data_IF_173611245687
#
_entry.id   IF_173611245687
#
_cell.length_a   1.000
_cell.length_b   1.000
_cell.length_c   1.000
_cell.angle_alpha   90.00
_cell.angle_beta   90.00
_cell.angle_gamma   90.00
#
_symmetry.space_group_name_H-M   'P 1'
#
loop_
_entity.id
_entity.type
_entity.pdbx_description
1 polymer ?
#
# COMPACT_ATOMS: atom_id res chain seq x y z
N UNK A 1 -58.42 -3.86 -55.85
CA UNK A 1 -59.00 -4.00 -54.15
C UNK A 1 -57.61 -4.96 -53.70
N UNK A 2 -56.74 -5.52 -54.42
CA UNK A 2 -55.56 -6.05 -53.95
C UNK A 2 -54.65 -5.43 -53.37
N UNK A 3 -54.11 -3.82 -53.48
CA UNK A 3 -53.41 -3.24 -52.83
C UNK A 3 -53.93 -2.65 -51.50
N UNK A 4 -55.12 -2.80 -51.36
CA UNK A 4 -55.31 -2.28 -49.47
C UNK A 4 -54.87 -3.38 -49.04
N UNK A 5 -55.12 -4.90 -49.35
CA UNK A 5 -55.12 -5.98 -48.59
C UNK A 5 -53.88 -5.69 -48.14
N UNK A 6 -52.99 -5.36 -49.14
CA UNK A 6 -51.12 -5.74 -49.13
C UNK A 6 -50.14 -4.83 -47.70
N UNK A 7 -51.42 -3.71 -48.26
CA UNK A 7 -51.08 -2.54 -46.79
C UNK A 7 -51.55 -2.69 -45.95
N UNK A 8 -52.17 -3.10 -45.53
CA UNK A 8 -52.36 -3.58 -43.85
C UNK A 8 -51.72 -4.85 -43.64
N UNK A 9 -51.44 -5.47 -44.70
CA UNK A 9 -50.55 -6.70 -43.90
C UNK A 9 -49.11 -6.26 -43.78
N UNK A 10 -48.87 -5.03 -44.62
CA UNK A 10 -47.27 -5.21 -44.56
C UNK A 10 -47.59 -4.71 -42.94
N UNK A 11 -48.75 -3.47 -42.43
CA UNK A 11 -48.34 -2.60 -41.36
C UNK A 11 -48.37 -3.64 -40.10
N UNK A 12 -49.02 -4.54 -40.41
CA UNK A 12 -49.37 -5.24 -39.17
C UNK A 12 -47.72 -6.08 -39.24
N UNK A 13 -47.34 -6.95 -40.08
CA UNK A 13 -45.77 -7.17 -39.65
C UNK A 13 -45.05 -6.02 -38.90
N UNK A 14 -45.14 -4.92 -39.73
CA UNK A 14 -43.92 -3.83 -39.06
C UNK A 14 -44.40 -3.68 -38.04
N UNK A 15 -45.33 -3.38 -37.58
CA UNK A 15 -46.06 -3.19 -35.80
C UNK A 15 -45.96 -4.04 -34.52
N UNK A 16 -45.93 -5.58 -35.40
CA UNK A 16 -45.67 -6.97 -34.85
C UNK A 16 -43.93 -7.09 -34.85
N UNK A 17 -43.50 -6.74 -35.83
CA UNK A 17 -41.69 -6.17 -35.33
C UNK A 17 -41.32 -5.39 -34.61
N UNK A 18 -41.56 -4.26 -34.44
CA UNK A 18 -41.43 -3.31 -33.38
C UNK A 18 -41.87 -3.77 -31.67
N UNK A 19 -42.87 -4.10 -32.13
CA UNK A 19 -43.22 -4.56 -30.24
C UNK A 19 -42.48 -6.27 -29.85
N UNK A 20 -41.89 -6.97 -31.03
CA UNK A 20 -40.72 -7.78 -30.81
C UNK A 20 -39.87 -7.65 -30.02
N UNK A 21 -39.28 -6.28 -30.85
CA UNK A 21 -37.94 -5.11 -30.37
C UNK A 21 -38.43 -4.69 -29.29
N UNK A 22 -39.46 -4.24 -28.99
CA UNK A 22 -40.00 -3.20 -27.57
C UNK A 22 -39.62 -4.34 -26.92
N UNK A 23 -40.54 -6.14 -26.79
CA UNK A 23 -40.21 -6.88 -26.03
C UNK A 23 -38.66 -7.18 -25.19
N UNK A 24 -38.13 -7.22 -26.52
CA UNK A 24 -36.28 -8.01 -26.29
C UNK A 24 -35.94 -6.68 -25.26
N UNK A 25 -36.19 -5.39 -25.82
CA UNK A 25 -35.45 -4.32 -24.72
C UNK A 25 -35.73 -4.53 -23.13
N UNK A 26 -36.96 -5.04 -22.72
CA UNK A 26 -37.17 -5.32 -21.28
C UNK A 26 -37.08 -6.65 -21.18
N UNK A 27 -36.00 -7.27 -21.77
CA UNK A 27 -35.18 -8.84 -20.89
C UNK A 27 -33.94 -7.89 -20.45
N UNK A 28 -33.52 -7.14 -21.18
CA UNK A 28 -32.43 -6.64 -20.40
C UNK A 28 -32.13 -5.52 -19.48
N UNK A 29 -33.17 -5.65 -18.65
CA UNK A 29 -32.64 -4.84 -17.84
C UNK A 29 -31.98 -5.02 -16.63
N UNK A 30 -30.69 -4.49 -16.60
CA UNK A 30 -29.88 -4.81 -15.44
C UNK A 30 -30.40 -4.21 -13.97
N UNK A 31 -30.90 -5.08 -13.39
CA UNK A 31 -31.12 -4.64 -11.98
C UNK A 31 -30.00 -3.33 -11.19
N UNK A 32 -30.56 -2.09 -10.98
CA UNK A 32 -29.31 -1.42 -10.28
C UNK A 32 -30.23 -1.22 -8.99
N UNK A 33 -28.71 -1.96 -7.96
CA UNK A 33 -29.24 -2.08 -6.49
C UNK A 33 -28.77 -0.19 -5.92
N UNK A 34 -29.79 0.05 -5.16
CA UNK A 34 -29.10 1.65 -4.73
C UNK A 34 -28.18 1.63 -3.94
N UNK A 35 -27.47 0.91 -3.26
CA UNK A 35 -26.15 0.96 -2.85
C UNK A 35 -25.38 -0.16 -2.95
N UNK A 36 -24.14 0.31 -3.13
CA UNK A 36 -22.98 -0.71 -3.59
C UNK A 36 -22.22 -1.50 -2.06
N UNK A 37 -22.08 -2.62 -2.05
CA UNK A 37 -21.01 -2.99 -0.71
C UNK A 37 -19.64 -2.88 -0.84
N UNK A 38 -19.07 -2.38 -0.23
CA UNK A 38 -17.48 -1.99 0.29
C UNK A 38 -16.60 -3.10 1.11
N UNK A 39 -15.95 -3.79 0.75
CA UNK A 39 -14.80 -4.65 1.18
C UNK A 39 -13.72 -3.60 1.26
N UNK A 40 -12.91 -3.81 2.33
CA UNK A 40 -11.29 -3.50 3.09
C UNK A 40 -10.49 -4.19 3.05
N UNK A 41 -9.19 -4.18 2.67
CA UNK A 41 -8.14 -5.15 3.25
C UNK A 41 -7.02 -4.38 3.20
N UNK A 42 -6.51 -5.07 4.42
CA UNK A 42 -4.69 -4.28 4.34
C UNK A 42 -3.95 -4.74 3.84
N UNK A 43 -2.89 -4.02 3.27
CA UNK A 43 -1.66 -4.64 2.79
C UNK A 43 -0.43 -3.94 3.75
N UNK A 44 0.44 -5.16 4.03
CA UNK A 44 1.58 -4.65 4.91
C UNK A 44 2.93 -4.72 4.32
N UNK A 45 3.79 -3.95 4.45
CA UNK A 45 5.04 -4.18 3.86
C UNK A 45 6.05 -4.13 5.31
N UNK A 46 7.18 -5.08 5.01
CA UNK A 46 8.35 -5.28 6.25
C UNK A 46 9.32 -5.69 5.26
N UNK A 47 9.80 -4.62 6.32
CA UNK A 47 11.78 -4.57 5.74
C UNK A 47 12.43 -4.98 6.92
N UNK A 48 13.06 -6.24 6.81
CA UNK A 48 14.03 -6.47 7.23
C UNK A 48 15.37 -6.57 7.04
N UNK A 49 16.56 -5.59 7.72
CA UNK A 49 18.01 -5.68 7.20
C UNK A 49 18.49 -6.34 8.03
N UNK A 50 20.09 -6.69 7.67
CA UNK A 50 20.77 -7.57 8.53
C UNK A 50 22.27 -6.59 8.87
N UNK A 51 21.95 -5.44 9.82
CA UNK A 51 22.41 -4.71 9.72
C UNK A 51 22.00 -3.85 10.93
N UNK A 52 22.54 -3.34 12.31
CA UNK A 52 22.68 -2.76 13.33
C UNK A 52 22.40 -0.60 12.39
N UNK A 53 22.02 -0.34 11.40
CA UNK A 53 21.80 0.54 10.69
C UNK A 53 20.60 0.75 10.36
N UNK A 54 19.89 2.06 10.12
CA UNK A 54 18.35 2.57 10.20
C UNK A 54 17.97 1.85 8.70
N UNK A 55 16.69 1.27 8.56
CA UNK A 55 16.03 0.80 7.32
C UNK A 55 16.08 1.72 6.46
N UNK A 56 16.45 1.35 5.21
CA UNK A 56 16.23 2.18 4.33
C UNK A 56 14.52 2.55 3.86
N UNK A 57 14.43 3.71 3.04
CA UNK A 57 13.05 4.22 2.92
C UNK A 57 12.42 3.50 1.77
N UNK A 58 13.28 3.02 0.76
CA UNK A 58 12.64 2.51 -0.18
C UNK A 58 11.42 2.52 -0.40
N UNK A 59 11.08 2.93 -1.72
CA UNK A 59 9.71 2.43 -2.21
C UNK A 59 9.06 1.20 -3.21
N UNK A 60 9.09 0.04 -2.75
CA UNK A 60 7.92 -0.85 -3.35
C UNK A 60 6.64 -0.82 -3.94
N UNK A 61 6.73 -1.10 -5.43
CA UNK A 61 5.65 -0.87 -6.00
C UNK A 61 4.68 -2.64 -6.08
N UNK A 62 3.45 -2.40 -5.90
CA UNK A 62 2.36 -3.77 -5.80
C UNK A 62 1.13 -3.14 -7.15
N UNK A 63 0.64 -4.22 -7.34
CA UNK A 63 -0.43 -4.27 -8.09
C UNK A 63 -1.47 -5.28 -7.82
N UNK A 64 -2.40 -4.93 -7.54
CA UNK A 64 -3.68 -5.20 -8.08
C UNK A 64 -4.53 -5.58 -9.02
N UNK A 65 -4.33 -6.65 -9.73
CA UNK A 65 -5.24 -7.63 -10.93
C UNK A 65 -6.61 -7.98 -10.59
N UNK A 66 -7.36 -7.33 -11.35
CA UNK A 66 -8.57 -7.83 -11.60
C UNK A 66 -8.17 -9.08 -12.93
N UNK A 67 -8.67 -10.29 -12.31
CA UNK A 67 -8.67 -11.86 -12.76
C UNK A 67 -10.48 -11.66 -13.23
N UNK A 68 -11.10 -11.91 -12.92
CA UNK A 68 -12.35 -11.53 -13.18
C UNK A 68 -13.14 -10.93 -14.04
N UNK A 69 -13.41 -10.48 -15.33
CA UNK A 69 -13.78 -9.94 -16.11
C UNK A 69 -14.30 -8.45 -16.08
N UNK A 70 -15.51 -8.39 -14.81
CA UNK A 70 -16.25 -7.56 -14.14
C UNK A 70 -15.71 -7.33 -12.91
N UNK A 71 -14.27 -7.24 -12.39
CA UNK A 71 -14.40 -7.35 -11.06
C UNK A 71 -14.20 -5.96 -10.78
N UNK A 72 -14.38 -4.89 -9.99
CA UNK A 72 -14.00 -3.35 -10.20
C UNK A 72 -12.76 -3.38 -8.95
N UNK A 73 -12.38 -2.03 -9.61
CA UNK A 73 -10.89 -2.09 -8.85
C UNK A 73 -11.01 -0.43 -7.66
N UNK A 74 -9.75 -0.62 -6.87
CA UNK A 74 -10.19 0.93 -6.49
C UNK A 74 -9.84 2.05 -7.41
N UNK A 75 -10.61 2.98 -7.30
CA UNK A 75 -10.48 4.30 -8.13
C UNK A 75 -11.35 3.86 -9.30
N UNK A 76 -12.49 3.17 -9.21
CA UNK A 76 -12.67 2.30 -10.65
C UNK A 76 -11.69 2.31 -11.78
N UNK A 77 -10.43 2.26 -11.38
CA UNK A 77 -9.23 1.46 -12.45
C UNK A 77 -10.03 0.25 -13.52
N UNK A 78 -9.47 0.01 -14.24
CA UNK A 78 -9.66 -1.06 -14.98
C UNK A 78 -8.70 -1.80 -15.09
N UNK A 79 -8.70 -3.31 -14.90
CA UNK A 79 -7.31 -4.67 -15.09
C UNK A 79 -6.27 -4.16 -13.76
N UNK A 80 -5.70 -3.47 -14.08
CA UNK A 80 -4.89 -3.21 -12.55
C UNK A 80 -4.83 -1.29 -11.85
N UNK A 81 -4.78 -1.88 -10.53
CA UNK A 81 -4.55 -1.05 -9.81
C UNK A 81 -2.87 -1.37 -8.82
N UNK A 82 -2.15 0.20 -9.52
CA UNK A 82 -0.41 0.17 -9.18
C UNK A 82 -1.15 0.81 -7.93
N UNK A 83 -0.16 0.93 -7.03
CA UNK A 83 0.23 1.52 -6.16
C UNK A 83 1.91 1.76 -5.15
N UNK A 84 2.21 1.88 -4.18
CA UNK A 84 3.41 2.06 -3.40
C UNK A 84 3.46 2.11 -1.74
N UNK A 85 4.89 1.40 -1.53
CA UNK A 85 4.47 1.19 0.12
C UNK A 85 6.02 1.69 0.33
N UNK A 86 6.57 2.20 1.55
CA UNK A 86 7.71 2.29 1.76
C UNK A 86 7.69 1.20 2.70
N UNK A 87 9.41 1.00 3.16
CA UNK A 87 9.38 0.54 4.29
C UNK A 87 8.76 0.25 5.27
N UNK A 88 8.16 -1.20 6.42
CA UNK A 88 7.51 -1.02 7.11
C UNK A 88 5.57 -0.12 7.18
N UNK A 89 5.16 0.29 5.87
CA UNK A 89 4.38 0.78 5.48
C UNK A 89 2.74 -0.02 5.26
N UNK A 90 1.76 0.02 5.95
CA UNK A 90 0.46 -0.45 5.50
C UNK A 90 -0.36 0.59 4.64
N UNK A 91 -1.01 0.13 4.05
CA UNK A 91 -2.16 0.56 2.75
C UNK A 91 -3.64 0.16 2.60
N UNK A 92 -4.22 0.44 3.54
CA UNK A 92 -6.31 -0.61 3.13
C UNK A 92 -6.14 0.19 1.52
N UNK A 93 -6.97 -0.99 1.24
CA UNK A 93 -7.33 -0.51 0.03
C UNK A 93 -8.62 -1.16 0.14
N UNK A 94 -9.81 -0.26 -0.55
CA UNK A 94 -10.88 -0.32 -0.96
C UNK A 94 -12.06 -0.26 -1.83
N UNK A 95 -12.59 -1.50 -1.94
CA UNK A 95 -13.45 -1.79 -3.35
C UNK A 95 -14.97 -2.21 -3.22
N UNK A 96 -15.43 -0.88 -4.26
CA UNK A 96 -16.83 -1.15 -3.91
C UNK A 96 -17.99 -1.89 -5.10
N UNK A 97 -18.62 -3.16 -4.57
CA UNK A 97 -19.18 -3.82 -5.81
C UNK A 97 -20.57 -3.44 -5.68
N UNK A 98 -20.91 -3.28 -7.19
CA UNK A 98 -21.92 -2.96 -7.69
C UNK A 98 -23.16 -3.96 -8.00
N UNK A 99 -22.50 -5.03 -8.13
CA UNK A 99 -23.50 -6.23 -8.70
C UNK A 99 -22.85 -7.40 -8.07
N UNK A 100 -24.13 -8.40 -8.00
CA UNK A 100 -23.25 -9.61 -7.00
C UNK A 100 -22.49 -10.59 -8.25
N UNK A 101 -21.95 -11.45 -8.05
CA UNK A 101 -20.69 -12.19 -8.27
C UNK A 101 -19.55 -12.70 -8.01
N UNK A 102 -18.95 -13.63 -8.32
CA UNK A 102 -17.64 -13.81 -7.88
C UNK A 102 -16.56 -12.97 -8.31
N UNK A 103 -15.78 -12.74 -7.76
CA UNK A 103 -14.43 -11.73 -8.20
C UNK A 103 -13.48 -12.14 -7.88
N UNK A 104 -12.28 -12.26 -8.55
CA UNK A 104 -11.15 -12.93 -8.36
C UNK A 104 -9.85 -11.80 -8.25
N UNK A 105 -9.39 -11.70 -7.69
CA UNK A 105 -7.63 -10.36 -7.95
C UNK A 105 -6.51 -11.38 -7.48
N UNK A 106 -5.18 -10.88 -8.10
CA UNK A 106 -4.31 -11.24 -7.73
C UNK A 106 -3.52 -10.15 -7.26
N UNK A 107 -2.56 -10.38 -6.49
CA UNK A 107 -2.30 -9.12 -5.44
C UNK A 107 -0.72 -9.58 -5.39
N UNK A 108 0.28 -9.04 -6.28
CA UNK A 108 1.84 -9.03 -5.76
C UNK A 108 2.61 -7.90 -5.76
N UNK A 109 3.78 -8.27 -5.55
CA UNK A 109 5.09 -6.93 -5.68
C UNK A 109 5.48 -6.80 -7.47
N UNK A 110 5.77 -5.74 -7.69
CA UNK A 110 6.47 -5.30 -8.91
C UNK A 110 8.03 -5.72 -8.75
N UNK A 111 8.57 -6.00 -9.54
CA UNK A 111 10.15 -6.63 -9.80
C UNK A 111 10.56 -4.81 -9.49
N UNK A 112 11.58 -4.87 -8.56
CA UNK A 112 12.61 -3.87 -8.07
C UNK A 112 13.63 -4.13 -8.47
N UNK A 113 14.51 -3.21 -8.84
CA UNK A 113 15.46 -2.87 -9.49
C UNK A 113 16.84 -2.26 -8.09
N UNK A 114 16.06 -1.92 -7.08
CA UNK A 114 16.83 -1.62 -5.43
C UNK A 114 17.84 -2.60 -5.39
N UNK A 115 18.77 -2.03 -5.30
CA UNK A 115 20.29 -2.98 -4.91
C UNK A 115 19.99 -3.36 -3.86
N UNK A 116 20.76 -4.73 -3.23
CA UNK A 116 20.88 -5.21 -2.46
C UNK A 116 19.92 -5.72 -1.42
N UNK A 117 18.78 -5.51 -2.14
CA UNK A 117 17.23 -6.35 -1.69
C UNK A 117 16.96 -7.82 -2.16
N UNK A 118 16.63 -8.56 -1.29
CA UNK A 118 15.64 -9.85 -1.89
C UNK A 118 14.59 -9.53 -1.39
N UNK A 119 13.79 -9.30 -3.02
CA UNK A 119 12.81 -9.19 -2.73
C UNK A 119 11.62 -10.41 -2.37
N UNK A 120 10.67 -10.07 -1.57
CA UNK A 120 9.79 -11.25 -1.79
C UNK A 120 8.64 -11.44 -2.72
N UNK A 121 8.80 -12.86 -3.10
CA UNK A 121 8.17 -13.41 -3.99
C UNK A 121 6.57 -13.70 -3.62
N UNK A 122 5.99 -13.44 -2.68
CA UNK A 122 4.66 -13.94 -2.61
C UNK A 122 3.58 -13.44 -3.92
N UNK A 123 2.79 -14.02 -4.14
CA UNK A 123 1.59 -13.63 -4.73
C UNK A 123 0.33 -14.29 -4.24
N UNK A 124 -0.72 -13.13 -3.12
CA UNK A 124 -1.69 -13.46 -2.95
C UNK A 124 -3.17 -13.38 -4.39
N UNK A 125 -4.06 -14.52 -4.08
CA UNK A 125 -5.18 -14.69 -4.75
C UNK A 125 -6.67 -14.18 -3.71
N UNK A 126 -7.42 -13.36 -3.92
CA UNK A 126 -7.93 -12.99 -3.17
C UNK A 126 -9.42 -13.12 -4.15
N UNK A 127 -10.15 -14.28 -3.21
CA UNK A 127 -11.61 -14.37 -3.63
C UNK A 127 -12.72 -13.57 -3.07
N UNK A 128 -13.81 -12.55 -3.51
CA UNK A 128 -15.07 -11.69 -3.17
C UNK A 128 -16.55 -13.11 -3.37
N UNK A 129 -17.26 -12.96 -2.63
CA UNK A 129 -18.54 -13.82 -2.94
C UNK A 129 -19.71 -12.49 -2.60
N UNK A 130 -20.25 -11.66 -3.48
CA UNK A 130 -21.41 -10.54 -3.48
C UNK A 130 -22.45 -11.55 -3.72
N UNK A 131 -23.23 -11.20 -3.05
CA UNK A 131 -25.04 -11.99 -3.17
C UNK A 131 -25.81 -10.65 -2.86
N UNK A 132 -27.08 -11.08 -3.50
CA UNK A 132 -28.14 -10.49 -3.11
C UNK A 132 -29.08 -10.93 -2.37
N UNK A 133 -29.33 -10.02 -1.40
CA UNK A 133 -30.23 -10.81 0.11
C UNK A 133 -31.21 -9.52 0.36
N UNK A 134 -32.41 -9.51 0.31
CA UNK A 134 -33.37 -8.47 0.83
C UNK A 134 -33.23 -7.71 -0.33
N UNK A 135 -32.70 -7.92 -1.70
CA UNK A 135 -32.54 -6.89 -2.63
C UNK A 135 -31.64 -5.95 -2.21
N UNK A 136 -30.81 -6.33 -1.42
CA UNK A 136 -29.23 -5.59 -1.17
C UNK A 136 -28.17 -6.16 -0.98
N UNK A 137 -26.66 -5.72 -2.11
CA UNK A 137 -25.43 -6.72 -1.67
C UNK A 137 -25.15 -6.96 -0.40
N UNK A 138 -24.63 -7.85 -0.50
CA UNK A 138 -24.02 -8.34 1.01
C UNK A 138 -23.09 -8.97 0.36
N UNK A 139 -21.59 -9.14 1.39
CA UNK A 139 -20.27 -9.93 1.20
C UNK A 139 -20.72 -11.41 1.94
N UNK A 140 -20.70 -12.64 1.02
CA UNK A 140 -20.92 -14.20 1.44
C UNK A 140 -19.66 -14.38 1.78
N UNK A 141 -18.78 -14.45 1.34
CA UNK A 141 -17.50 -15.33 1.46
C UNK A 141 -16.24 -14.50 0.98
N UNK A 142 -14.97 -14.40 1.40
CA UNK A 142 -13.60 -13.83 1.54
C UNK A 142 -12.81 -14.65 1.82
N UNK A 143 -12.16 -15.11 0.38
CA UNK A 143 -11.50 -15.56 0.87
C UNK A 143 -9.56 -15.48 0.70
N UNK A 144 -8.60 -15.34 1.07
CA UNK A 144 -7.21 -14.75 0.75
C UNK A 144 -6.57 -16.27 0.45
N UNK A 145 -5.77 -16.51 -0.52
CA UNK A 145 -5.09 -18.00 -0.93
C UNK A 145 -3.50 -17.17 -0.98
N UNK A 146 -2.32 -17.51 -0.17
CA UNK A 146 -0.94 -17.14 -0.70
C UNK A 146 -0.16 -18.03 -1.81
N UNK A 147 0.68 -17.89 -2.11
CA UNK A 147 1.42 -18.68 -3.06
C UNK A 147 1.59 -20.53 -2.51
N UNK A 148 1.67 -20.38 -1.74
CA UNK A 148 1.70 -21.86 -0.87
C UNK A 148 0.37 -22.33 -0.78
N UNK A 149 -0.45 -21.74 -1.69
CA UNK A 149 -1.97 -22.27 -1.56
C UNK A 149 -2.44 -22.59 -0.62
N UNK A 150 -2.42 -21.66 1.06
CA UNK A 150 -2.86 -21.98 2.22
C UNK A 150 -3.87 -20.66 2.37
N UNK A 151 -4.96 -20.97 2.91
CA UNK A 151 -5.75 -19.72 3.51
C UNK A 151 -5.08 -19.12 4.60
N UNK A 152 -5.13 -17.70 4.17
CA UNK A 152 -4.28 -16.94 5.13
C UNK A 152 -5.24 -15.70 5.58
N UNK A 153 -4.92 -14.78 6.90
CA UNK A 153 -5.94 -13.42 7.13
C UNK A 153 -5.30 -12.01 6.78
N UNK A 154 -4.36 -12.36 6.47
CA UNK A 154 -3.57 -10.81 6.32
C UNK A 154 -2.32 -11.17 4.90
N UNK A 155 -2.26 -10.18 4.12
CA UNK A 155 -0.95 -9.85 3.37
C UNK A 155 0.12 -8.90 3.32
N UNK A 156 1.59 -9.77 3.73
CA UNK A 156 2.09 -9.04 4.00
C UNK A 156 3.24 -9.26 3.19
N UNK A 157 3.68 -8.66 2.26
CA UNK A 157 5.14 -8.98 1.69
C UNK A 157 6.41 -8.59 2.95
N UNK A 158 7.36 -9.16 2.78
CA UNK A 158 8.63 -9.32 3.66
C UNK A 158 9.78 -9.05 2.54
N UNK A 159 9.83 -8.00 2.75
CA UNK A 159 11.99 -7.43 1.83
C UNK A 159 13.07 -7.41 2.48
N UNK A 160 14.13 -8.02 2.49
CA UNK A 160 15.75 -8.42 2.71
C UNK A 160 16.28 -7.42 2.23
N UNK A 161 17.20 -6.41 2.94
CA UNK A 161 18.50 -6.01 2.80
C UNK A 161 19.65 -6.66 3.15
N UNK A 162 20.65 -6.85 2.05
CA UNK A 162 21.89 -7.62 2.27
C UNK A 162 22.51 -6.54 2.37
N UNK A 163 23.32 -6.02 3.11
CA UNK A 163 24.38 -5.03 3.36
C UNK A 163 25.56 -6.19 3.30
N UNK A 164 26.67 -5.40 2.18
CA UNK A 164 27.88 -6.16 1.65
C UNK A 164 28.92 -5.55 3.20
N UNK A 165 29.92 -6.48 3.27
CA UNK A 165 30.74 -6.00 4.57
C UNK A 165 31.97 -4.91 4.39
N UNK A 166 31.65 -4.61 2.98
CA UNK A 166 32.50 -2.93 2.93
C UNK A 166 32.01 -2.05 3.14
N UNK A 167 30.58 -2.04 3.55
CA UNK A 167 29.80 -1.11 3.92
C UNK A 167 29.49 -0.92 4.93
N UNK A 168 29.20 -1.74 5.76
CA UNK A 168 29.96 -2.40 7.29
C UNK A 168 30.79 -1.45 7.75
N UNK A 169 31.87 -1.49 6.83
CA UNK A 169 33.39 -1.02 7.17
C UNK A 169 33.72 0.74 7.38
N UNK A 170 32.97 1.10 6.03
CA UNK A 170 33.06 2.87 5.72
C UNK A 170 31.66 3.39 6.78
N UNK A 171 30.59 2.68 7.67
CA UNK A 171 29.77 3.33 8.43
C UNK A 171 30.08 3.09 9.40
N UNK A 172 31.30 2.04 9.74
CA UNK A 172 31.59 1.70 11.18
C UNK A 172 32.64 2.79 11.28
N UNK A 173 33.82 3.39 10.29
CA UNK A 173 34.73 4.08 10.48
C UNK A 173 33.70 5.40 10.62
N UNK A 174 33.40 6.11 9.93
CA UNK A 174 32.16 6.76 9.93
C UNK A 174 31.35 7.55 11.57
N UNK A 175 31.05 6.64 11.92
CA UNK A 175 30.23 6.65 13.35
C UNK A 175 31.57 6.78 14.10
N UNK A 176 32.70 5.58 14.82
CA UNK A 176 34.22 6.08 14.91
C UNK A 176 34.03 7.55 15.49
N UNK A 177 34.87 7.85 14.02
CA UNK A 177 35.14 9.27 13.70
C UNK A 177 34.11 10.38 14.24
N UNK A 178 32.79 10.45 14.56
CA UNK A 178 31.60 11.16 15.30
C UNK A 178 31.43 11.51 16.22
N UNK A 179 31.90 9.74 16.71
CA UNK A 179 31.94 9.90 18.50
C UNK A 179 33.28 10.34 18.97
N UNK A 180 34.74 10.28 18.25
CA UNK A 180 35.75 10.68 18.53
C UNK A 180 35.80 12.23 19.05
N UNK A 181 35.14 13.28 17.40
CA UNK A 181 35.14 14.11 17.69
C UNK A 181 34.42 14.98 18.74
N UNK A 182 33.23 14.47 18.93
CA UNK A 182 31.97 15.00 19.80
C UNK A 182 33.05 15.13 21.38
N UNK A 183 33.54 13.69 21.68
CA UNK A 183 34.00 13.50 23.20
C UNK A 183 35.48 14.89 22.72
N UNK A 184 36.15 14.60 21.81
CA UNK A 184 37.32 15.81 22.48
C UNK A 184 36.97 17.43 22.54
N UNK A 185 35.90 17.66 21.95
CA UNK A 185 35.21 19.04 21.73
C UNK A 185 34.71 19.13 22.99
N UNK A 186 33.73 18.19 23.90
CA UNK A 186 33.28 18.33 25.30
C UNK A 186 34.75 18.34 26.27
N UNK A 187 35.36 17.80 26.06
CA UNK A 187 36.40 17.07 26.85
C UNK A 187 37.28 18.93 26.93
N UNK A 188 37.59 19.67 25.86
CA UNK A 188 38.24 20.77 25.87
C UNK A 188 37.88 21.97 26.33
N UNK A 189 36.49 21.78 25.97
CA UNK A 189 35.50 23.12 27.06
C UNK A 189 35.61 22.70 27.86
N UNK A 190 35.19 21.37 28.77
CA UNK A 190 35.54 20.82 30.26
C UNK A 190 36.49 21.62 30.69
N UNK A 191 38.17 21.49 29.94
CA UNK A 191 39.20 21.89 30.52
C UNK A 191 39.72 23.56 30.81
N UNK A 192 38.49 24.17 29.84
CA UNK A 192 38.69 25.63 29.55
C UNK A 192 38.00 26.19 30.55
N UNK A 193 36.32 25.71 31.30
CA UNK A 193 35.79 26.10 32.35
C UNK A 193 36.85 26.33 33.71
N UNK A 194 37.46 24.57 33.81
CA UNK A 194 38.17 24.40 35.33
C UNK A 194 39.28 25.68 35.29
N UNK A 195 40.03 25.80 33.97
CA UNK A 195 40.80 26.98 33.58
C UNK A 195 40.57 28.34 34.08
N UNK A 196 39.08 28.65 33.93
CA UNK A 196 38.59 30.02 34.59
C UNK A 196 38.29 30.50 35.95
N UNK A 197 37.83 29.55 36.57
CA UNK A 197 37.24 29.26 37.46
C UNK A 197 38.41 28.67 38.60
N UNK A 198 39.55 28.59 38.32
CA UNK A 198 40.92 28.46 39.12
C UNK A 198 41.20 29.82 38.92
N UNK A 199 41.35 30.37 37.91
CA UNK A 199 42.06 32.19 37.37
C UNK A 199 41.00 33.18 38.28
N UNK A 200 39.75 32.99 38.27
CA UNK A 200 38.78 33.80 39.44
C UNK A 200 38.98 33.26 40.69
N UNK A 201 39.16 32.02 41.08
CA UNK A 201 39.19 31.91 42.62
C UNK A 201 40.61 32.44 43.22
N UNK A 202 41.69 32.65 42.25
CA UNK A 202 43.19 33.17 42.37
C UNK A 202 43.56 34.94 42.41
N UNK A 203 42.17 35.64 41.92
CA UNK A 203 41.65 36.91 42.16
C UNK A 203 41.10 37.14 43.17
N UNK A 204 39.69 36.40 43.17
CA UNK A 204 38.98 36.59 44.36
C UNK A 204 40.31 36.66 45.72
N UNK A 205 40.69 35.43 45.65
CA UNK A 205 41.73 35.45 47.40
C UNK A 205 42.71 36.50 46.96
N UNK A 206 43.51 36.73 46.21
CA UNK A 206 44.52 38.10 46.20
C UNK A 206 44.06 39.00 46.77
N UNK A 207 42.35 39.47 46.04
CA UNK A 207 42.00 41.21 46.33
C UNK A 207 41.58 41.12 48.11
N UNK A 208 40.74 39.80 48.12
CA UNK A 208 40.59 39.58 49.91
C UNK A 208 41.93 39.82 50.91
N UNK A 209 43.66 39.38 50.38
CA UNK A 209 44.26 39.67 51.37
C UNK A 209 44.65 40.83 51.02
N UNK A 210 44.59 41.94 49.88
CA UNK A 210 44.35 43.14 50.15
C UNK A 210 44.17 44.21 51.09
N UNK A 211 42.91 44.06 51.14
CA UNK A 211 42.25 44.57 52.17
C UNK A 211 42.04 44.02 53.82
N UNK A 212 43.38 43.25 53.90
CA UNK A 212 43.98 43.08 55.46
C UNK A 212 45.12 43.51 55.89
N UNK A 213 45.65 44.61 55.24
CA UNK A 213 46.90 45.20 55.22
C UNK A 213 47.05 46.72 55.35
#
# INVERSE_FOLDING_TARGET
>A
MYNKISIKLKAFFCFSLTLAFLSMFFLFQTKAYANGVDYSFELGQNVSINSPYSKPQDSFEYVLEAISKDAPLPEAKKGTYNFSLKADEKKQINIEYQKPGEYKYKLYQNKTDIKNVTQDKELYTLFVKIIEKDGQLVKDEIIIINSSNKKVEEMNFHNIYKIRSQEKAKNKKNSRAIVATGIKENFILLILIVIVATRLFILINNSKNKEKV
#
